data_IF_109065092196
#
_entry.id   IF_109065092196
#
_cell.length_a   1.000
_cell.length_b   1.000
_cell.length_c   1.000
_cell.angle_alpha   90.00
_cell.angle_beta   90.00
_cell.angle_gamma   90.00
#
_symmetry.space_group_name_H-M   'P 1'
#
loop_
_entity.id
_entity.type
_entity.pdbx_description
1 polymer ?
#
# COMPACT_ATOMS: atom_id res chain seq x y z
N UNK A 1 -26.00 14.08 13.38
CA UNK A 1 -25.40 13.13 14.23
C UNK A 1 -24.53 12.37 12.95
N UNK A 2 -23.27 12.17 13.48
CA UNK A 2 -22.24 10.85 12.93
C UNK A 2 -22.74 9.74 13.43
N UNK A 3 -22.77 9.38 12.66
CA UNK A 3 -22.84 7.23 12.71
C UNK A 3 -21.92 6.97 12.46
N UNK A 4 -22.21 5.41 13.52
CA UNK A 4 -20.78 4.81 13.93
C UNK A 4 -20.12 3.85 12.82
N UNK A 5 -20.97 3.81 11.22
CA UNK A 5 -20.15 3.32 10.07
C UNK A 5 -19.38 4.30 9.17
N UNK A 6 -19.61 5.41 9.74
CA UNK A 6 -18.81 6.37 9.09
C UNK A 6 -17.68 6.75 9.86
N UNK A 7 -17.72 6.53 11.16
CA UNK A 7 -16.65 6.21 11.90
C UNK A 7 -15.89 5.50 11.72
N UNK A 8 -16.01 4.17 11.23
CA UNK A 8 -15.41 2.92 11.34
C UNK A 8 -14.99 2.92 9.87
N UNK A 9 -15.48 3.62 8.88
CA UNK A 9 -14.63 3.53 7.84
C UNK A 9 -13.78 5.07 7.52
N UNK A 10 -13.86 6.10 8.41
CA UNK A 10 -12.43 6.85 8.67
C UNK A 10 -11.73 6.62 9.33
N UNK A 11 -11.97 5.45 10.23
CA UNK A 11 -10.71 4.64 11.25
C UNK A 11 -9.76 3.94 10.18
N UNK A 12 -10.87 2.69 9.55
CA UNK A 12 -10.05 2.17 8.26
C UNK A 12 -9.20 3.03 7.32
N UNK A 13 -9.61 4.53 6.67
CA UNK A 13 -9.06 4.94 5.97
C UNK A 13 -7.45 5.18 6.55
N UNK A 14 -7.62 5.73 7.50
CA UNK A 14 -6.75 6.34 8.83
C UNK A 14 -5.56 5.55 8.44
N UNK A 15 -6.09 4.43 8.26
CA UNK A 15 -4.88 3.05 8.49
C UNK A 15 -4.58 2.43 7.61
N UNK A 16 -4.48 2.66 6.47
CA UNK A 16 -4.69 1.79 5.63
C UNK A 16 -3.14 1.99 5.16
N UNK A 17 -2.31 3.10 5.86
CA UNK A 17 -1.15 3.41 5.05
C UNK A 17 -0.27 4.61 6.25
N UNK A 18 0.98 4.32 6.79
CA UNK A 18 2.13 4.75 7.53
C UNK A 18 2.07 6.12 7.00
N UNK A 19 2.55 6.69 5.64
CA UNK A 19 2.81 7.69 4.73
C UNK A 19 1.82 7.69 3.92
N UNK A 20 1.16 9.02 3.67
CA UNK A 20 0.50 8.76 2.15
C UNK A 20 1.11 8.76 1.22
N UNK A 21 1.50 7.51 0.09
CA UNK A 21 2.18 7.74 -1.05
C UNK A 21 2.26 8.24 -1.95
N UNK A 22 0.72 9.31 -1.75
CA UNK A 22 0.48 10.24 -3.43
C UNK A 22 1.37 12.01 -2.86
N UNK A 23 2.25 11.39 -1.65
CA UNK A 23 2.77 13.00 -1.29
C UNK A 23 4.20 12.65 -1.33
N UNK A 24 4.65 11.82 -2.62
CA UNK A 24 5.76 11.63 -3.09
C UNK A 24 6.41 11.09 -3.95
N UNK A 25 7.52 10.93 -5.05
CA UNK A 25 7.45 10.33 -6.11
C UNK A 25 7.59 8.48 -5.68
N UNK A 26 8.62 8.11 -4.67
CA UNK A 26 8.60 7.07 -4.24
C UNK A 26 7.58 6.33 -3.80
N UNK A 27 6.53 7.07 -3.03
CA UNK A 27 5.06 6.44 -2.76
C UNK A 27 4.55 6.12 -3.68
N UNK A 28 4.17 7.05 -5.13
CA UNK A 28 3.70 6.64 -6.45
C UNK A 28 3.97 5.44 -6.89
N UNK A 29 5.51 5.68 -7.02
CA UNK A 29 6.14 4.25 -7.75
C UNK A 29 5.35 3.16 -6.82
N UNK A 30 5.74 3.40 -6.02
CA UNK A 30 5.21 1.85 -5.00
C UNK A 30 4.07 1.60 -5.77
N UNK A 31 3.30 2.78 -5.36
CA UNK A 31 1.83 2.38 -6.18
C UNK A 31 1.36 1.92 -7.44
N UNK A 32 1.97 2.14 -8.06
CA UNK A 32 1.85 1.73 -9.92
C UNK A 32 2.67 0.40 -9.93
N UNK A 33 3.73 0.18 -9.38
CA UNK A 33 4.68 -0.65 -9.78
C UNK A 33 4.08 -2.15 -8.56
N UNK A 34 3.38 -2.04 -7.71
CA UNK A 34 2.70 -2.86 -6.74
C UNK A 34 1.53 -3.38 -7.47
N UNK A 35 0.85 -2.69 -8.28
CA UNK A 35 -0.34 -3.00 -9.43
C UNK A 35 0.22 -3.87 -10.31
N UNK A 36 1.35 -3.40 -11.07
CA UNK A 36 1.50 -4.49 -11.92
C UNK A 36 2.42 -5.82 -11.99
N UNK A 37 2.83 -5.74 -10.64
CA UNK A 37 3.51 -7.02 -9.72
C UNK A 37 2.79 -7.85 -9.31
N UNK A 38 1.59 -7.40 -8.75
CA UNK A 38 0.59 -8.24 -7.97
C UNK A 38 -0.02 -8.52 -9.43
N UNK A 39 -0.54 -7.93 -10.39
CA UNK A 39 -1.06 -8.67 -11.67
C UNK A 39 -0.39 -9.46 -12.58
N UNK A 40 0.85 -9.20 -11.99
CA UNK A 40 1.84 -10.06 -13.18
C UNK A 40 2.33 -11.52 -11.81
N UNK A 41 2.37 -11.80 -10.89
CA UNK A 41 2.59 -12.61 -9.76
C UNK A 41 1.42 -12.96 -9.18
N UNK A 42 0.19 -12.27 -8.96
CA UNK A 42 -0.67 -12.57 -8.20
C UNK A 42 -0.32 -11.84 -6.73
N UNK A 43 -1.16 -11.57 -6.02
CA UNK A 43 -1.15 -11.10 -4.71
C UNK A 43 -0.43 -12.36 -3.47
N UNK A 44 -0.80 -13.87 -3.89
CA UNK A 44 0.02 -14.52 -2.86
C UNK A 44 1.38 -14.76 -3.00
N UNK A 45 1.90 -14.59 -3.99
CA UNK A 45 3.23 -14.19 -4.61
C UNK A 45 3.91 -13.17 -4.49
N UNK A 46 3.31 -11.79 -4.26
CA UNK A 46 3.74 -10.72 -3.72
C UNK A 46 3.98 -10.53 -2.73
N UNK A 47 5.59 -9.51 -2.75
CA UNK A 47 6.48 -9.36 -1.42
C UNK A 47 6.88 -7.68 -1.27
N UNK A 48 7.00 -7.35 -0.49
CA UNK A 48 7.86 -6.24 -0.56
C UNK A 48 9.15 -6.21 -1.01
N UNK A 49 9.45 -7.60 -0.35
CA UNK A 49 10.56 -7.49 -0.90
C UNK A 49 10.93 -7.70 -2.85
N UNK A 50 10.22 -8.15 -2.87
CA UNK A 50 9.95 -8.70 -4.40
C UNK A 50 9.89 -6.77 -5.07
N UNK A 51 8.98 -6.11 -4.41
CA UNK A 51 8.42 -5.04 -4.94
C UNK A 51 9.73 -3.75 -4.63
N UNK A 52 10.48 -4.40 -3.66
CA UNK A 52 11.74 -3.25 -3.71
C UNK A 52 12.98 -3.36 -4.59
N UNK A 53 12.81 -4.86 -5.41
CA UNK A 53 14.07 -5.14 -6.13
C UNK A 53 13.30 -4.46 -7.13
N UNK A 54 11.67 -4.78 -7.77
CA UNK A 54 11.40 -4.21 -9.09
C UNK A 54 11.57 -2.41 -9.13
N UNK A 55 11.73 -1.82 -7.88
CA UNK A 55 11.89 -0.24 -7.96
C UNK A 55 12.55 -0.12 -8.00
N UNK A 56 14.34 -0.67 -7.46
CA UNK A 56 15.54 -0.22 -7.24
C UNK A 56 15.40 0.19 -5.96
N UNK A 57 15.17 -0.50 -5.13
CA UNK A 57 15.09 -0.11 -3.86
C UNK A 57 15.03 -1.22 -2.72
N UNK A 58 14.48 -1.32 -1.43
CA UNK A 58 14.12 -1.91 -0.35
C UNK A 58 13.03 -2.22 -0.06
N UNK A 59 12.97 -3.23 0.81
CA UNK A 59 11.70 -3.61 1.90
C UNK A 59 11.13 -2.48 2.64
N UNK A 60 12.86 -1.80 3.57
CA UNK A 60 12.56 -0.93 4.65
C UNK A 60 11.52 -0.11 3.79
N UNK A 61 12.07 0.89 2.28
CA UNK A 61 11.20 1.79 2.16
C UNK A 61 9.91 1.61 2.11
N UNK A 62 9.51 0.79 1.58
CA UNK A 62 7.75 0.20 1.77
C UNK A 62 7.52 0.26 2.98
N UNK A 63 8.19 -0.19 3.89
CA UNK A 63 7.32 -0.57 5.19
C UNK A 63 6.93 1.31 5.89
N UNK A 64 8.12 2.10 4.84
CA UNK A 64 7.62 3.88 5.94
C UNK A 64 6.35 4.00 5.28
N UNK A 65 5.51 3.06 4.26
CA UNK A 65 4.14 3.89 3.36
C UNK A 65 3.15 2.81 4.26
N UNK A 66 3.52 1.38 3.96
CA UNK A 66 2.48 0.41 4.51
C UNK A 66 3.03 -0.69 5.42
N UNK A 67 2.10 -0.61 6.45
CA UNK A 67 2.26 -1.67 7.22
C UNK A 67 2.64 -3.36 6.86
N UNK A 68 1.74 -3.24 5.72
CA UNK A 68 1.53 -5.31 5.47
C UNK A 68 1.42 -4.83 3.77
N UNK A 69 1.27 -6.04 3.29
CA UNK A 69 0.92 -5.84 2.21
C UNK A 69 -0.75 -6.05 1.57
N UNK A 70 -1.04 -6.70 2.79
CA UNK A 70 -2.52 -6.50 3.53
C UNK A 70 -3.22 -4.91 2.70
N UNK A 71 -2.78 -3.87 4.08
CA UNK A 71 -2.90 -2.87 4.22
C UNK A 71 -2.71 -2.07 2.39
N UNK A 72 -1.73 -2.57 2.00
CA UNK A 72 -1.47 -2.18 0.87
C UNK A 72 -2.76 -2.25 -0.23
N UNK A 73 -2.92 -3.87 -0.06
CA UNK A 73 -4.35 -4.11 -1.10
C UNK A 73 -5.42 -3.46 -0.85
N UNK A 74 -5.72 -3.38 0.74
CA UNK A 74 -6.75 -2.52 0.80
C UNK A 74 -6.63 -1.07 0.44
N UNK A 75 -5.72 -0.57 0.76
CA UNK A 75 -4.91 1.01 -0.25
C UNK A 75 -5.86 0.85 -1.19
N UNK A 76 -5.14 0.16 -2.71
CA UNK A 76 -5.48 -0.22 -4.23
C UNK A 76 -6.90 -0.43 -4.24
N UNK A 77 -7.86 -1.02 -3.40
CA UNK A 77 -9.10 -1.49 -3.86
C UNK A 77 -9.88 -0.33 -2.77
N UNK A 78 -9.41 0.90 -1.81
CA UNK A 78 -10.03 1.68 -1.72
C UNK A 78 -10.89 2.85 -3.03
#
# INVERSE_FOLDING_TARGET
MENILSNIIISVNDKLYVKNPETSDLGKKIIEQSILLIDEIGFENFTFKKLGEKISSNESSIYRYFESKHKLMLYLSS
#
